data_IF_915843614301
#
_entry.id   IF_915843614301
#
_cell.length_a   1.000
_cell.length_b   1.000
_cell.length_c   1.000
_cell.angle_alpha   90.00
_cell.angle_beta   90.00
_cell.angle_gamma   90.00
#
_symmetry.space_group_name_H-M   'P 1'
#
loop_
_entity.id
_entity.type
_entity.pdbx_description
1 polymer ?
#
# COMPACT_ATOMS: atom_id res chain seq x y z
N UNK A 1 -14.37 52.02 12.93
CA UNK A 1 -15.63 51.53 13.65
C UNK A 1 -15.46 50.43 14.15
N UNK A 2 -15.28 49.99 15.63
CA UNK A 2 -15.11 48.94 16.48
C UNK A 2 -16.29 48.20 16.60
N UNK A 3 -15.78 46.33 16.61
CA UNK A 3 -16.90 45.83 16.50
C UNK A 3 -16.93 44.84 17.71
N UNK A 4 -17.45 44.68 18.50
CA UNK A 4 -18.13 43.84 19.53
C UNK A 4 -18.39 42.36 19.70
N UNK A 5 -18.00 40.88 19.81
CA UNK A 5 -18.27 39.90 19.71
C UNK A 5 -18.27 39.11 21.31
N UNK A 6 -19.53 38.35 21.76
CA UNK A 6 -19.66 37.45 22.83
C UNK A 6 -19.39 36.20 22.69
N UNK A 7 -18.64 35.60 23.37
CA UNK A 7 -18.46 34.22 23.40
C UNK A 7 -19.22 33.35 24.79
N UNK A 8 -19.71 32.62 24.26
CA UNK A 8 -20.49 31.58 25.47
C UNK A 8 -19.89 30.07 25.22
N UNK A 9 -19.20 29.32 26.14
CA UNK A 9 -18.70 27.67 26.29
C UNK A 9 -19.86 27.11 26.21
N UNK A 10 -21.02 27.29 26.76
CA UNK A 10 -22.42 26.17 26.62
C UNK A 10 -22.97 26.47 25.09
N UNK A 11 -22.98 25.50 24.51
CA UNK A 11 -23.40 25.79 23.26
C UNK A 11 -25.18 26.37 23.15
N UNK A 12 -25.57 25.49 24.04
CA UNK A 12 -27.48 26.06 24.59
C UNK A 12 -27.72 27.45 24.43
N UNK A 13 -26.83 28.24 24.83
CA UNK A 13 -27.39 29.33 25.08
C UNK A 13 -27.26 30.17 23.85
N UNK A 14 -26.70 30.05 22.86
CA UNK A 14 -26.21 30.40 21.70
C UNK A 14 -27.47 31.41 20.58
N UNK A 15 -28.11 31.80 21.32
CA UNK A 15 -28.98 32.95 20.84
C UNK A 15 -28.98 34.68 20.95
N UNK A 16 -27.56 34.99 20.73
CA UNK A 16 -27.34 36.05 20.84
C UNK A 16 -26.76 36.69 19.42
N UNK A 17 -26.34 37.76 18.87
CA UNK A 17 -25.97 38.41 17.64
C UNK A 17 -24.76 38.19 17.70
N UNK A 18 -24.13 37.80 16.02
CA UNK A 18 -23.06 37.52 15.39
C UNK A 18 -21.70 38.79 16.27
N UNK A 19 -22.51 39.69 16.63
CA UNK A 19 -21.18 41.19 16.51
C UNK A 19 -22.73 42.28 16.86
N UNK A 20 -21.41 43.14 17.70
CA UNK A 20 -22.77 44.17 18.30
C UNK A 20 -21.35 45.60 17.88
N UNK A 21 -22.37 46.51 17.14
CA UNK A 21 -21.58 47.91 17.35
C UNK A 21 -21.50 49.37 18.12
N UNK A 22 -22.68 48.99 19.73
CA UNK A 22 -22.58 49.60 20.77
C UNK A 22 -21.54 48.55 21.30
N UNK A 23 -21.73 49.45 22.37
CA UNK A 23 -20.42 48.74 23.48
C UNK A 23 -21.68 49.08 24.85
N UNK A 24 -23.05 49.39 24.88
CA UNK A 24 -23.70 49.34 25.92
C UNK A 24 -25.11 48.52 25.94
N UNK A 25 -25.22 47.73 24.50
CA UNK A 25 -25.69 46.50 24.26
C UNK A 25 -25.10 45.45 24.61
N UNK A 26 -24.02 45.67 24.61
CA UNK A 26 -22.72 44.27 25.02
C UNK A 26 -23.02 44.28 26.25
N UNK A 27 -22.84 45.43 27.27
CA UNK A 27 -22.72 44.91 28.68
C UNK A 27 -23.92 44.85 29.29
N UNK A 28 -25.25 44.83 28.41
CA UNK A 28 -26.78 44.47 28.99
C UNK A 28 -26.76 42.87 28.84
N UNK A 29 -26.20 42.50 27.93
CA UNK A 29 -25.81 40.70 27.90
C UNK A 29 -25.15 40.17 28.67
N UNK A 30 -23.86 40.83 29.10
CA UNK A 30 -23.17 40.53 30.05
C UNK A 30 -23.74 40.17 31.13
N UNK A 31 -24.40 40.83 31.45
CA UNK A 31 -24.88 41.17 32.94
C UNK A 31 -25.88 40.40 33.03
N UNK A 32 -26.22 39.60 32.08
CA UNK A 32 -27.78 38.42 31.61
C UNK A 32 -26.77 37.08 31.90
N UNK A 33 -25.18 37.03 31.44
CA UNK A 33 -24.97 35.68 31.35
C UNK A 33 -23.03 35.62 32.38
N UNK A 34 -23.35 35.49 33.79
CA UNK A 34 -21.99 35.37 33.87
C UNK A 34 -20.33 34.31 33.69
N UNK A 35 -20.92 33.64 32.77
CA UNK A 35 -19.42 32.97 31.57
C UNK A 35 -19.23 33.55 30.65
N UNK A 36 -20.11 34.76 30.46
CA UNK A 36 -19.81 34.85 28.85
C UNK A 36 -18.39 35.78 28.46
N UNK A 37 -17.68 35.97 27.53
CA UNK A 37 -16.22 36.38 27.45
C UNK A 37 -16.45 37.58 26.13
N UNK A 38 -15.75 38.45 26.34
CA UNK A 38 -16.44 39.74 25.24
C UNK A 38 -14.87 39.86 25.03
N UNK A 39 -14.79 40.42 23.60
CA UNK A 39 -13.83 40.76 22.50
C UNK A 39 -14.29 42.17 21.71
N UNK A 40 -13.34 43.25 21.55
CA UNK A 40 -13.69 44.15 20.75
C UNK A 40 -12.72 43.94 19.29
N UNK A 41 -12.90 44.40 18.14
CA UNK A 41 -12.40 44.15 16.56
C UNK A 41 -12.42 44.90 15.84
N UNK A 42 -11.27 45.22 15.22
CA UNK A 42 -11.35 46.05 13.87
C UNK A 42 -12.21 46.18 13.05
N UNK A 43 -12.51 44.74 12.86
CA UNK A 43 -13.11 44.40 11.70
C UNK A 43 -14.36 43.49 11.91
N UNK A 44 -15.70 43.46 11.25
CA UNK A 44 -16.96 42.45 11.77
C UNK A 44 -16.38 40.98 11.50
N UNK A 45 -15.71 40.63 10.28
CA UNK A 45 -15.13 39.29 10.03
C UNK A 45 -14.15 38.75 11.06
N UNK A 46 -13.75 39.39 11.81
CA UNK A 46 -12.74 38.90 13.19
C UNK A 46 -13.72 38.64 14.23
N UNK A 47 -14.78 39.39 14.43
CA UNK A 47 -16.03 39.38 15.55
C UNK A 47 -16.71 38.49 15.20
N UNK A 48 -16.70 37.61 14.12
CA UNK A 48 -18.14 36.68 13.94
C UNK A 48 -17.40 35.48 13.90
N UNK A 49 -15.72 35.32 13.72
CA UNK A 49 -14.91 34.32 13.70
C UNK A 49 -14.73 34.29 15.65
N UNK A 50 -14.59 35.23 16.36
CA UNK A 50 -14.28 35.50 17.71
C UNK A 50 -16.04 34.40 18.64
N UNK A 51 -17.01 34.97 17.78
CA UNK A 51 -18.41 34.39 18.06
C UNK A 51 -18.30 33.24 17.83
N UNK A 52 -18.30 32.42 16.63
CA UNK A 52 -18.23 30.72 16.49
C UNK A 52 -17.21 29.91 17.46
N UNK A 53 -16.17 30.66 17.63
CA UNK A 53 -14.89 29.96 17.64
C UNK A 53 -14.38 30.09 19.31
N UNK A 54 -14.84 31.25 19.90
CA UNK A 54 -13.94 31.31 20.79
C UNK A 54 -12.88 32.57 20.85
N UNK A 55 -12.53 32.74 22.28
CA UNK A 55 -10.80 33.63 22.42
C UNK A 55 -10.31 32.35 21.13
N UNK A 56 -8.97 33.65 20.17
CA UNK A 56 -8.53 32.75 19.19
C UNK A 56 -6.72 32.34 19.67
N UNK A 57 -6.31 32.33 21.48
CA UNK A 57 -5.12 32.42 21.46
C UNK A 57 -4.63 30.46 21.85
N UNK A 58 -5.51 29.63 22.71
CA UNK A 58 -5.24 28.67 23.49
C UNK A 58 -4.70 27.55 22.55
N UNK A 59 -5.66 27.48 21.01
CA UNK A 59 -5.42 26.47 20.43
C UNK A 59 -3.99 26.25 19.47
N UNK A 60 -3.74 27.78 19.00
CA UNK A 60 -2.88 28.58 17.93
C UNK A 60 -1.53 28.05 19.21
N UNK A 61 -1.69 28.67 20.27
CA UNK A 61 -0.01 29.07 20.99
C UNK A 61 -0.26 26.98 21.78
N UNK A 62 -1.14 26.29 21.99
CA UNK A 62 -0.97 24.97 22.12
C UNK A 62 0.36 24.60 20.72
N UNK A 63 -0.59 24.34 19.45
CA UNK A 63 0.14 23.77 18.68
C UNK A 63 1.64 23.96 18.40
N UNK A 64 1.72 25.43 18.69
CA UNK A 64 3.17 26.33 18.50
C UNK A 64 4.00 25.48 19.48
N UNK A 65 3.51 25.77 20.41
CA UNK A 65 4.33 24.52 21.82
C UNK A 65 4.61 23.48 22.00
N UNK A 66 3.68 22.64 20.91
CA UNK A 66 3.94 21.13 20.02
C UNK A 66 5.32 21.05 19.36
N UNK A 67 5.02 22.24 18.23
CA UNK A 67 6.25 22.23 17.49
C UNK A 67 7.03 22.99 17.87
N UNK A 68 7.36 23.27 19.04
CA UNK A 68 8.46 23.77 19.48
C UNK A 68 9.25 22.60 20.35
N UNK A 69 8.72 21.36 20.47
CA UNK A 69 9.14 20.25 20.94
C UNK A 69 10.08 19.63 20.29
N UNK A 70 8.92 19.23 18.98
CA UNK A 70 9.86 18.17 17.87
C UNK A 70 10.93 18.96 17.94
N UNK A 71 10.58 20.24 17.00
CA UNK A 71 12.14 21.19 17.16
C UNK A 71 13.36 21.28 17.50
N UNK A 72 13.15 21.21 18.85
CA UNK A 72 14.31 21.17 20.14
C UNK A 72 14.09 19.29 20.27
N UNK A 73 14.11 18.72 19.62
CA UNK A 73 14.01 16.81 19.71
C UNK A 73 13.57 16.52 20.94
N UNK A 74 12.89 17.08 21.76
CA UNK A 74 12.40 16.66 23.47
C UNK A 74 11.47 15.34 22.86
N UNK A 75 11.91 14.00 22.81
CA UNK A 75 11.21 13.06 22.33
C UNK A 75 10.38 12.63 23.33
N UNK A 76 10.78 12.22 24.47
CA UNK A 76 9.57 11.97 25.89
C UNK A 76 9.14 13.37 25.78
N UNK A 77 8.98 14.38 25.90
CA UNK A 77 7.97 15.49 26.24
C UNK A 77 6.85 15.22 25.16
N UNK A 78 7.42 14.93 23.80
CA UNK A 78 6.86 14.52 22.54
C UNK A 78 6.02 13.53 22.94
N UNK A 79 6.55 12.42 23.23
CA UNK A 79 5.54 11.04 23.71
C UNK A 79 4.50 11.56 24.50
N UNK A 80 4.96 12.09 25.70
CA UNK A 80 4.13 11.95 26.79
C UNK A 80 2.65 13.18 26.12
N UNK A 81 3.10 13.94 25.28
CA UNK A 81 2.23 14.76 24.75
C UNK A 81 1.34 14.34 23.86
N UNK A 82 1.95 13.21 22.81
CA UNK A 82 0.79 12.47 21.97
C UNK A 82 -0.30 11.53 23.13
N UNK A 83 0.57 11.39 24.01
CA UNK A 83 -0.11 9.97 24.78
C UNK A 83 -1.66 10.71 25.83
N UNK A 84 -1.02 11.74 26.21
CA UNK A 84 -1.90 12.49 26.83
C UNK A 84 -3.27 12.82 25.88
N UNK A 85 -3.22 13.61 24.92
CA UNK A 85 -4.51 14.27 23.91
C UNK A 85 -3.75 13.90 22.70
N UNK A 86 -4.35 12.92 22.30
CA UNK A 86 -4.79 12.89 20.35
C UNK A 86 -4.91 13.44 19.32
N UNK A 87 -5.48 15.12 19.75
CA UNK A 87 -5.46 15.87 19.19
C UNK A 87 -4.29 16.81 18.74
N UNK A 88 -3.12 16.46 19.45
CA UNK A 88 -2.25 17.49 18.90
C UNK A 88 -1.26 16.40 17.28
N UNK A 89 -1.63 15.50 17.02
CA UNK A 89 -1.95 14.78 15.79
C UNK A 89 -2.90 14.52 15.12
N UNK A 90 -4.42 14.03 15.44
CA UNK A 90 -5.70 14.07 15.16
C UNK A 90 -6.48 15.12 14.97
N UNK A 91 -7.26 16.02 14.18
CA UNK A 91 -8.57 16.83 14.49
C UNK A 91 -9.53 15.99 14.75
N UNK A 92 -10.36 17.33 14.68
CA UNK A 92 -12.23 16.81 14.78
C UNK A 92 -12.40 15.65 13.61
N UNK A 93 -11.81 16.03 12.18
CA UNK A 93 -12.58 15.76 10.97
C UNK A 93 -11.73 14.63 10.29
N UNK A 94 -11.08 13.79 11.19
CA UNK A 94 -10.36 12.59 10.80
C UNK A 94 -8.91 12.43 9.56
N UNK A 95 -8.15 14.27 10.03
CA UNK A 95 -7.39 14.24 9.35
C UNK A 95 -6.11 14.70 10.28
N UNK A 96 -4.78 14.85 9.54
CA UNK A 96 -3.75 15.15 10.25
C UNK A 96 -3.70 16.90 10.71
N UNK A 97 -3.75 16.87 12.10
CA UNK A 97 -3.11 18.29 12.61
C UNK A 97 -2.84 19.54 12.25
N UNK A 98 -2.91 19.93 11.80
CA UNK A 98 -2.09 21.33 11.00
C UNK A 98 -1.29 22.17 12.14
N UNK A 99 -0.36 21.95 12.16
CA UNK A 99 0.71 22.99 13.39
C UNK A 99 0.90 24.10 13.29
N UNK A 100 1.69 24.33 11.47
CA UNK A 100 1.96 25.85 11.22
C UNK A 100 0.81 26.19 10.43
N UNK A 101 0.14 26.94 10.33
CA UNK A 101 -1.31 27.67 9.52
C UNK A 101 -0.40 28.07 8.47
N UNK A 102 0.77 28.10 8.10
CA UNK A 102 1.02 28.67 7.26
C UNK A 102 2.88 28.25 7.00
N UNK A 103 3.21 27.03 5.95
CA UNK A 103 2.64 26.61 5.19
C UNK A 103 2.00 25.22 5.00
N UNK A 104 0.98 25.06 6.06
CA UNK A 104 -0.21 24.53 6.26
C UNK A 104 1.00 22.62 6.64
N UNK A 105 1.79 22.32 7.64
CA UNK A 105 2.76 21.66 7.96
C UNK A 105 2.44 20.96 9.17
N UNK A 106 1.92 20.12 8.75
CA UNK A 106 1.54 18.53 10.18
C UNK A 106 3.00 18.31 10.85
N UNK A 107 2.51 17.67 11.84
CA UNK A 107 3.46 16.75 13.13
C UNK A 107 5.19 16.39 11.83
N UNK A 108 4.45 15.47 10.67
CA UNK A 108 5.97 14.76 10.52
C UNK A 108 6.44 15.73 9.26
N UNK A 109 5.81 16.60 8.79
CA UNK A 109 6.80 17.73 7.84
C UNK A 109 7.59 18.55 8.79
N UNK A 110 7.40 18.48 9.91
CA UNK A 110 8.16 19.52 11.05
C UNK A 110 9.39 18.57 11.26
N UNK A 111 8.95 17.32 11.87
CA UNK A 111 9.97 16.22 11.94
C UNK A 111 10.47 15.97 11.07
N UNK A 112 10.66 15.94 9.82
CA UNK A 112 11.25 15.06 8.59
C UNK A 112 12.02 16.59 8.07
N UNK A 113 11.74 18.08 8.16
CA UNK A 113 12.44 19.17 7.89
C UNK A 113 13.79 19.75 9.00
N UNK A 114 13.10 18.73 10.40
CA UNK A 114 14.67 18.64 11.23
C UNK A 114 15.18 17.96 11.32
N UNK A 115 15.20 16.76 10.53
CA UNK A 115 15.45 15.50 10.61
C UNK A 115 15.37 14.49 12.04
N UNK A 116 14.50 14.57 12.42
CA UNK A 116 14.35 14.14 13.75
C UNK A 116 13.28 12.82 13.40
N UNK A 117 14.23 11.55 13.55
CA UNK A 117 13.93 10.07 12.33
C UNK A 117 13.31 9.38 13.66
N UNK A 118 13.24 9.46 15.19
CA UNK A 118 12.91 9.18 16.36
C UNK A 118 11.15 10.01 16.40
N UNK A 119 11.28 10.57 16.55
CA UNK A 119 9.96 11.40 16.70
C UNK A 119 9.11 11.38 15.27
N UNK A 120 9.68 11.09 13.85
CA UNK A 120 8.85 10.57 13.13
C UNK A 120 8.54 9.02 12.88
N UNK A 121 9.25 8.04 13.48
CA UNK A 121 9.13 7.21 14.14
C UNK A 121 7.29 6.99 15.15
N UNK A 122 7.88 7.51 16.42
CA UNK A 122 6.63 7.81 17.22
C UNK A 122 5.50 8.29 16.89
N UNK A 123 5.20 9.31 15.74
CA UNK A 123 4.55 9.95 15.02
C UNK A 123 4.04 8.75 14.52
N UNK A 124 4.51 8.52 13.51
CA UNK A 124 3.73 6.97 12.55
C UNK A 124 2.99 5.89 13.40
N UNK A 125 4.12 5.51 14.29
CA UNK A 125 3.67 4.26 15.26
C UNK A 125 2.09 4.36 15.94
N UNK A 126 2.03 6.08 16.82
CA UNK A 126 0.61 6.64 17.53
C UNK A 126 -0.22 6.65 16.05
N UNK A 127 0.02 7.04 14.51
CA UNK A 127 -1.05 7.28 13.79
C UNK A 127 -1.39 5.83 13.48
N UNK A 128 -0.72 4.86 13.67
CA UNK A 128 -0.64 3.63 13.01
C UNK A 128 -1.67 2.62 14.02
N UNK A 129 -1.71 2.86 15.38
CA UNK A 129 -2.28 2.29 16.66
C UNK A 129 -3.54 2.51 16.46
N UNK A 130 -4.79 1.43 16.41
CA UNK A 130 -6.30 1.15 16.01
C UNK A 130 -5.98 1.70 17.92
N UNK A 131 -5.51 1.97 18.76
CA UNK A 131 -5.97 2.08 20.02
C UNK A 131 -5.70 3.76 20.13
N UNK A 132 -4.59 4.15 19.86
CA UNK A 132 -4.66 5.67 19.57
C UNK A 132 -5.72 6.48 18.84
N UNK A 133 -6.24 6.09 17.84
CA UNK A 133 -7.62 6.51 16.99
C UNK A 133 -8.50 6.53 17.47
N UNK A 134 -8.55 5.27 18.29
CA UNK A 134 -10.11 5.29 19.27
C UNK A 134 -9.96 5.88 20.44
N UNK A 135 -9.05 5.97 20.43
CA UNK A 135 -9.35 7.70 21.97
C UNK A 135 -9.86 8.55 21.54
N UNK A 136 -9.28 8.77 20.13
CA UNK A 136 -10.03 10.08 19.52
C UNK A 136 -11.56 10.06 19.13
N UNK A 137 -11.97 9.09 18.79
CA UNK A 137 -13.27 8.78 18.14
C UNK A 137 -14.37 8.37 19.32
N UNK A 138 -13.88 8.00 20.38
CA UNK A 138 -14.66 6.98 21.11
C UNK A 138 -15.39 5.87 20.97
N UNK A 139 -14.60 5.43 19.00
CA UNK A 139 -15.16 4.29 18.78
C UNK A 139 -13.84 2.95 18.64
N UNK A 140 -13.80 1.95 18.46
CA UNK A 140 -12.80 1.48 17.98
C UNK A 140 -12.79 1.14 16.61
N UNK A 141 -11.32 2.11 15.47
CA UNK A 141 -10.91 2.75 14.76
C UNK A 141 -11.45 1.28 13.82
N UNK A 142 -11.64 1.68 12.22
CA UNK A 142 -11.33 0.47 10.98
C UNK A 142 -9.98 0.49 10.65
N UNK A 143 -9.34 -0.47 10.35
CA UNK A 143 -8.01 -0.41 9.44
C UNK A 143 -8.28 0.10 8.54
N UNK A 144 -9.03 0.49 7.88
CA UNK A 144 -9.30 1.63 6.65
C UNK A 144 -8.75 3.41 6.95
N UNK A 145 -9.97 3.57 8.25
CA UNK A 145 -9.57 4.85 8.49
C UNK A 145 -7.86 4.91 9.02
N UNK A 146 -7.38 3.79 9.44
CA UNK A 146 -6.33 4.04 10.49
C UNK A 146 -5.34 4.24 9.15
N UNK A 147 -5.43 3.33 8.20
CA UNK A 147 -4.61 3.38 6.25
C UNK A 147 -4.85 4.42 5.93
N UNK A 148 -6.19 5.28 5.93
CA UNK A 148 -6.61 6.64 5.01
C UNK A 148 -5.66 7.50 5.70
N UNK A 149 -5.58 7.60 7.61
CA UNK A 149 -4.98 8.66 8.03
C UNK A 149 -3.44 8.22 7.78
N UNK A 150 -2.80 7.31 7.81
CA UNK A 150 -1.50 7.24 7.88
C UNK A 150 -1.05 7.52 6.27
N UNK A 151 -2.06 7.11 5.35
CA UNK A 151 -1.65 7.76 3.71
C UNK A 151 -1.83 9.12 3.59
N UNK A 152 -2.60 10.13 4.45
CA UNK A 152 -2.42 11.95 4.58
C UNK A 152 -1.67 12.09 5.22
N UNK A 153 -0.75 11.39 6.09
CA UNK A 153 0.31 11.66 7.18
C UNK A 153 1.73 11.72 5.85
N UNK A 154 1.98 10.77 5.19
CA UNK A 154 2.38 10.34 4.20
C UNK A 154 3.01 11.28 3.20
N UNK A 155 1.78 11.07 2.49
CA UNK A 155 1.10 11.90 1.25
C UNK A 155 0.95 12.98 1.20
N UNK A 156 0.22 14.07 1.70
CA UNK A 156 -0.14 15.77 1.76
C UNK A 156 0.70 16.01 1.81
N UNK A 157 0.77 16.91 0.66
CA UNK A 157 1.82 17.83 0.53
C UNK A 157 1.75 19.36 1.40
N UNK A 158 3.16 20.24 1.33
CA UNK A 158 2.50 21.80 1.94
C UNK A 158 1.58 22.35 0.89
N UNK A 159 0.95 23.29 1.27
CA UNK A 159 0.06 24.14 0.20
C UNK A 159 0.87 25.27 -0.66
N UNK A 160 1.84 25.51 -0.15
CA UNK A 160 3.18 26.63 -0.88
C UNK A 160 4.01 25.99 -2.21
N UNK A 161 4.41 25.24 -1.98
CA UNK A 161 5.28 24.07 -3.32
C UNK A 161 5.29 22.83 -2.90
N UNK A 162 4.08 22.47 -2.92
CA UNK A 162 4.05 20.80 -3.24
C UNK A 162 4.45 19.76 -2.92
N UNK A 163 5.19 19.84 -1.64
CA UNK A 163 6.06 19.32 -1.09
C UNK A 163 5.74 18.38 -0.23
N UNK A 164 6.15 16.89 -0.16
CA UNK A 164 5.38 16.12 0.81
C UNK A 164 6.74 16.04 1.74
N UNK A 165 6.31 15.07 3.18
CA UNK A 165 7.67 15.01 3.93
C UNK A 165 8.70 14.42 3.65
N UNK A 166 8.10 13.35 2.75
CA UNK A 166 9.02 12.49 2.28
C UNK A 166 10.09 13.68 1.15
N UNK A 167 10.18 14.27 0.64
CA UNK A 167 11.02 15.59 -0.43
C UNK A 167 11.80 16.41 0.30
N UNK A 168 10.78 16.62 2.01
CA UNK A 168 11.78 17.21 2.63
C UNK A 168 13.03 16.40 3.52
N UNK A 169 12.98 15.39 4.27
CA UNK A 169 13.79 14.21 4.42
C UNK A 169 14.72 14.43 3.29
N UNK A 170 14.52 13.82 2.17
CA UNK A 170 15.64 13.53 0.73
C UNK A 170 16.30 15.21 0.65
N UNK A 171 15.33 16.00 0.84
CA UNK A 171 16.12 17.40 0.02
C UNK A 171 17.31 17.58 1.41
N UNK A 172 17.02 17.61 2.37
CA UNK A 172 18.04 17.76 3.57
C UNK A 172 19.16 17.13 3.79
N UNK A 173 18.64 15.70 3.24
CA UNK A 173 19.63 14.61 3.49
C UNK A 173 20.01 14.05 4.93
N UNK A 174 18.21 13.86 5.38
CA UNK A 174 18.79 12.92 6.32
C UNK A 174 17.88 11.56 5.96
N UNK A 175 19.54 10.24 6.20
CA UNK A 175 19.09 8.99 5.49
C UNK A 175 17.95 8.36 6.64
N UNK A 176 18.34 8.90 8.53
CA UNK A 176 17.28 7.88 8.91
C UNK A 176 15.79 8.46 9.17
N UNK A 177 15.22 9.68 8.37
CA UNK A 177 14.18 10.08 8.48
C UNK A 177 13.81 9.29 7.33
N UNK A 178 14.18 9.48 6.30
CA UNK A 178 14.14 8.51 4.75
C UNK A 178 13.87 7.29 5.03
N UNK A 179 14.58 6.22 5.67
CA UNK A 179 14.60 5.38 5.74
C UNK A 179 13.08 4.93 6.59
N UNK A 180 12.66 5.44 7.96
CA UNK A 180 11.33 5.33 8.46
C UNK A 180 9.95 6.08 7.83
N UNK A 181 10.54 6.40 6.60
CA UNK A 181 9.36 7.17 5.71
C UNK A 181 9.13 5.91 4.83
N UNK A 182 10.44 5.58 3.76
CA UNK A 182 10.15 4.75 2.62
C UNK A 182 9.84 3.00 3.38
N UNK A 183 10.27 2.69 4.92
CA UNK A 183 9.60 1.50 5.47
C UNK A 183 7.66 1.20 5.34
N UNK A 184 7.53 2.51 5.12
CA UNK A 184 5.70 1.95 5.15
C UNK A 184 5.59 1.90 3.40
N UNK A 185 4.60 1.00 3.16
CA UNK A 185 4.46 0.37 1.90
C UNK A 185 3.25 1.52 1.10
N UNK A 186 2.83 2.42 2.18
CA UNK A 186 1.94 3.81 1.22
C UNK A 186 2.21 5.30 1.13
N UNK A 187 3.85 4.93 1.27
CA UNK A 187 4.62 6.39 1.16
C UNK A 187 5.01 6.27 -0.35
N UNK A 188 4.58 7.37 -1.27
CA UNK A 188 4.57 7.61 -2.55
C UNK A 188 6.19 8.00 -2.71
N UNK A 189 7.00 7.43 -3.16
CA UNK A 189 8.11 7.87 -3.51
C UNK A 189 8.54 8.48 -4.88
N UNK A 190 7.37 8.16 -5.80
CA UNK A 190 7.40 8.14 -7.45
C UNK A 190 6.60 9.58 -7.89
N UNK A 191 5.69 9.92 -6.96
CA UNK A 191 4.93 11.36 -6.70
C UNK A 191 5.79 12.55 -7.39
N UNK A 192 5.71 13.41 -8.64
CA UNK A 192 6.42 14.11 -9.06
C UNK A 192 5.68 15.41 -8.21
N UNK A 193 5.96 16.74 -7.89
CA UNK A 193 6.21 17.30 -7.04
C UNK A 193 5.55 18.60 -8.57
N UNK A 194 4.59 19.75 -8.13
CA UNK A 194 4.22 20.98 -8.80
C UNK A 194 5.35 21.10 -10.14
N UNK A 195 6.06 20.77 -10.11
CA UNK A 195 7.66 21.44 -11.20
C UNK A 195 8.09 20.03 -12.03
N UNK A 196 6.73 19.03 -12.20
CA UNK A 196 6.84 17.47 -12.18
C UNK A 196 8.43 16.58 -11.96
N UNK A 197 9.60 16.97 -10.53
CA UNK A 197 10.65 16.47 -10.29
C UNK A 197 10.14 15.53 -9.35
N UNK A 198 10.86 14.77 -9.25
CA UNK A 198 10.93 13.46 -7.90
C UNK A 198 12.02 13.76 -7.64
N UNK A 199 11.50 13.02 -5.33
CA UNK A 199 12.17 13.15 -4.86
C UNK A 199 13.97 12.96 -5.02
N UNK A 200 14.26 11.98 -5.91
CA UNK A 200 15.71 11.53 -6.55
C UNK A 200 16.17 12.45 -7.38
N UNK A 201 15.66 13.44 -7.78
CA UNK A 201 16.27 14.54 -8.02
C UNK A 201 16.82 15.48 -7.27
N UNK A 202 16.21 15.97 -5.77
CA UNK A 202 16.70 16.72 -5.04
C UNK A 202 17.40 15.98 -3.71
N UNK A 203 18.15 15.42 -4.05
CA UNK A 203 18.91 14.44 -3.26
C UNK A 203 19.65 15.33 -3.16
N UNK A 204 20.20 15.38 -1.41
CA UNK A 204 21.00 16.54 -0.39
C UNK A 204 21.17 18.06 -1.35
N UNK A 205 20.28 18.61 -2.18
CA UNK A 205 19.82 20.12 -2.44
C UNK A 205 19.94 20.94 -2.05
N UNK A 206 19.62 20.70 -0.24
CA UNK A 206 19.75 21.85 0.89
C UNK A 206 19.90 20.97 1.90
N UNK A 207 21.12 19.63 1.71
CA UNK A 207 21.55 19.42 3.11
C UNK A 207 22.30 20.43 3.44
N UNK A 208 22.65 20.63 5.01
CA UNK A 208 23.33 21.11 5.80
C UNK A 208 24.91 20.56 5.14
N UNK A 209 25.98 21.24 5.43
CA UNK A 209 27.27 20.44 4.82
C UNK A 209 27.75 19.07 6.00
N UNK A 210 27.43 19.12 7.14
CA UNK A 210 26.94 18.03 7.86
C UNK A 210 27.20 16.61 7.55
N UNK A 211 25.17 16.83 6.07
CA UNK A 211 25.21 15.60 5.60
C UNK A 211 24.62 15.70 3.93
N UNK A 212 25.74 16.96 3.44
CA UNK A 212 26.37 16.37 2.11
C UNK A 212 27.25 16.02 1.53
N UNK A 213 27.31 14.70 2.45
CA UNK A 213 28.41 13.91 2.19
C UNK A 213 28.35 12.97 1.49
N UNK A 214 29.16 11.84 0.99
CA UNK A 214 29.23 11.01 -0.25
C UNK A 214 28.22 9.50 0.42
N UNK A 215 28.13 9.61 1.81
CA UNK A 215 28.17 8.26 2.92
C UNK A 215 26.01 8.71 2.47
N UNK A 216 25.75 9.61 3.20
CA UNK A 216 24.02 10.18 3.37
C UNK A 216 23.86 9.88 1.95
N UNK A 217 24.07 10.64 0.70
CA UNK A 217 23.54 10.52 -0.45
C UNK A 217 23.54 9.94 -1.17
N UNK A 218 24.27 8.53 -1.32
CA UNK A 218 24.43 6.96 -1.50
C UNK A 218 23.38 6.44 -0.99
N UNK A 219 23.09 6.52 0.62
CA UNK A 219 22.37 5.58 1.24
C UNK A 219 20.51 6.29 1.08
N UNK A 220 20.68 7.46 0.50
CA UNK A 220 19.22 7.90 0.39
C UNK A 220 18.85 7.39 -0.96
N UNK A 221 19.91 7.54 -2.23
CA UNK A 221 19.16 7.02 -3.41
C UNK A 221 19.53 5.40 -3.48
N UNK A 222 20.41 4.61 -2.57
CA UNK A 222 20.14 3.39 -2.69
C UNK A 222 18.13 3.06 -2.02
N UNK A 223 18.13 3.76 -0.99
CA UNK A 223 16.73 3.71 -0.91
C UNK A 223 15.49 4.11 -1.62
N UNK A 224 15.83 4.91 -2.20
CA UNK A 224 14.80 5.50 -3.46
C UNK A 224 15.11 4.53 -4.52
N UNK A 225 15.72 4.12 -4.96
CA UNK A 225 16.29 3.38 -5.71
C UNK A 225 15.33 1.60 -5.54
N UNK A 226 15.39 1.30 -4.31
CA UNK A 226 14.91 0.28 -4.03
C UNK A 226 13.45 -0.17 -4.02
N UNK A 227 13.06 0.48 -5.24
CA UNK A 227 11.55 0.36 -5.72
C UNK A 227 11.62 -0.15 -7.10
N UNK A 228 12.29 -1.51 -7.16
CA UNK A 228 11.84 -2.39 -8.40
C UNK A 228 10.50 -2.86 -8.78
N UNK A 229 10.18 -2.89 -9.58
CA UNK A 229 8.83 -3.94 -9.82
C UNK A 229 9.51 -4.79 -11.15
N UNK A 230 8.99 -5.88 -11.55
CA UNK A 230 8.88 -6.93 -12.42
C UNK A 230 7.37 -7.03 -12.86
N UNK A 231 7.05 -6.31 -14.33
CA UNK A 231 5.86 -6.46 -14.93
C UNK A 231 5.50 -7.57 -15.37
N UNK A 232 4.69 -7.89 -16.05
CA UNK A 232 3.49 -8.86 -16.95
C UNK A 232 3.26 -8.26 -17.98
N UNK A 233 3.50 -8.16 -19.02
CA UNK A 233 2.81 -7.73 -20.08
C UNK A 233 2.43 -8.16 -21.07
N UNK A 234 0.90 -8.25 -21.53
CA UNK A 234 0.35 -8.79 -22.37
C UNK A 234 -0.33 -7.40 -23.25
N UNK A 235 -0.25 -8.00 -24.60
CA UNK A 235 -1.35 -7.10 -25.68
C UNK A 235 -2.88 -7.53 -25.42
N UNK A 236 -3.39 -6.53 -25.56
CA UNK A 236 -4.99 -6.29 -25.16
C UNK A 236 -5.85 -6.86 -25.39
N UNK A 237 -5.64 -8.01 -26.76
CA UNK A 237 -6.23 -9.14 -27.26
C UNK A 237 -5.52 -10.68 -27.01
N UNK A 238 -4.78 -10.70 -25.99
CA UNK A 238 -3.78 -11.86 -25.78
C UNK A 238 -3.23 -12.57 -27.27
N UNK A 239 -2.93 -11.65 -28.65
CA UNK A 239 -1.99 -12.02 -29.30
C UNK A 239 -1.00 -13.03 -29.47
N UNK A 240 0.01 -11.59 -28.94
CA UNK A 240 0.98 -12.58 -28.73
C UNK A 240 1.37 -13.20 -27.33
N UNK A 241 2.25 -14.07 -26.69
CA UNK A 241 2.68 -14.80 -25.72
C UNK A 241 2.46 -13.45 -24.94
N UNK A 242 2.57 -14.01 -23.20
CA UNK A 242 2.64 -13.16 -22.38
C UNK A 242 4.63 -13.19 -22.28
N UNK A 243 4.52 -11.36 -21.31
CA UNK A 243 6.21 -11.42 -21.24
C UNK A 243 6.21 -10.62 -19.98
N UNK A 244 7.15 -11.56 -19.72
CA UNK A 244 7.72 -11.14 -17.83
C UNK A 244 8.98 -9.59 -18.48
N UNK A 245 8.86 -8.51 -18.30
CA UNK A 245 9.08 -7.61 -18.59
C UNK A 245 10.72 -7.25 -17.67
N UNK A 246 11.67 -6.83 -18.15
CA UNK A 246 12.66 -6.24 -17.02
C UNK A 246 12.47 -5.59 -16.17
N UNK A 247 13.11 -6.24 -14.81
CA UNK A 247 12.91 -5.11 -14.01
C UNK A 247 13.18 -3.65 -14.10
N UNK A 248 12.32 -3.08 -14.06
CA UNK A 248 12.47 -1.24 -14.31
C UNK A 248 11.76 -0.59 -12.50
N UNK A 249 12.51 0.95 -12.52
CA UNK A 249 12.04 1.34 -11.28
C UNK A 249 10.94 1.90 -11.67
N UNK A 250 9.84 2.19 -10.92
CA UNK A 250 8.61 3.19 -11.16
C UNK A 250 8.96 4.68 -11.76
N UNK A 251 10.14 5.17 -11.45
CA UNK A 251 11.04 6.59 -11.68
C UNK A 251 11.45 6.49 -13.18
N UNK A 252 11.59 5.16 -13.54
CA UNK A 252 11.63 5.53 -15.59
C UNK A 252 11.15 4.15 -15.61
N UNK A 253 10.02 4.13 -15.59
CA UNK A 253 9.15 3.53 -16.55
C UNK A 253 9.68 3.26 -17.81
N UNK A 254 10.01 1.58 -18.64
CA UNK A 254 10.18 1.83 -19.66
C UNK A 254 8.95 1.59 -20.81
N UNK A 255 9.59 2.67 -22.26
CA UNK A 255 8.43 2.55 -23.08
C UNK A 255 8.04 1.56 -23.83
N UNK A 256 6.35 1.63 -23.34
CA UNK A 256 5.67 0.00 -23.20
C UNK A 256 5.16 0.44 -25.12
N UNK A 257 5.23 1.14 -25.55
CA UNK A 257 4.76 1.93 -26.85
C UNK A 257 5.81 2.05 -27.87
N UNK A 258 5.45 1.46 -29.11
CA UNK A 258 6.44 1.46 -30.09
C UNK A 258 5.94 2.20 -30.59
N UNK A 259 6.05 3.38 -31.30
CA UNK A 259 5.70 4.63 -32.40
C UNK A 259 5.27 3.57 -33.67
N UNK A 260 4.77 3.36 -33.86
CA UNK A 260 4.58 2.53 -35.04
C UNK A 260 3.16 3.07 -35.94
N UNK A 261 4.48 3.57 -37.19
CA UNK A 261 2.68 4.15 -38.02
C UNK A 261 2.39 2.92 -39.08
N UNK A 262 1.73 2.22 -38.14
CA UNK A 262 1.02 0.62 -38.66
C UNK A 262 -0.72 0.74 -38.23
N UNK A 263 -1.04 0.56 -39.67
CA UNK A 263 -2.86 0.50 -39.25
C UNK A 263 -3.52 -0.06 -38.22
N UNK A 264 -2.80 -0.42 -36.97
CA UNK A 264 -3.77 -1.52 -36.41
C UNK A 264 -2.88 -1.20 -34.84
N UNK A 265 -2.82 0.06 -34.18
CA UNK A 265 -2.30 0.65 -33.42
C UNK A 265 -2.96 0.65 -32.34
N UNK A 266 -4.54 -0.11 -32.27
CA UNK A 266 -5.11 0.20 -30.94
C UNK A 266 -5.03 -1.52 -30.27
N UNK A 267 -4.80 -2.73 -31.74
CA UNK A 267 -4.47 -4.14 -31.24
C UNK A 267 -2.93 -4.47 -30.88
N UNK A 268 -2.09 -3.61 -30.90
CA UNK A 268 -0.82 -3.67 -30.74
C UNK A 268 -0.37 -3.15 -29.71
N UNK A 269 -1.40 -2.28 -28.44
CA UNK A 269 -0.93 -1.62 -27.33
C UNK A 269 -0.37 -2.93 -26.13
N UNK A 270 0.73 -2.98 -25.82
CA UNK A 270 1.23 -3.64 -24.70
C UNK A 270 0.94 -2.97 -23.31
N UNK A 271 0.30 -3.59 -22.50
CA UNK A 271 0.06 -2.63 -21.01
C UNK A 271 0.27 -3.77 -20.15
N UNK A 272 0.91 -3.51 -18.65
CA UNK A 272 1.41 -4.23 -17.85
C UNK A 272 -0.42 -4.56 -17.35
N UNK A 273 -0.31 -5.83 -16.87
CA UNK A 273 -1.73 -6.87 -16.40
C UNK A 273 -1.12 -7.71 -14.99
N UNK A 274 -0.29 -7.65 -14.43
CA UNK A 274 0.09 -7.97 -13.50
C UNK A 274 1.86 -7.29 -13.04
N UNK A 275 2.15 -7.37 -11.43
CA UNK A 275 3.53 -6.49 -11.22
C UNK A 275 3.69 -7.24 -9.98
N UNK A 276 4.89 -7.71 -9.67
CA UNK A 276 5.59 -7.90 -8.69
C UNK A 276 6.60 -7.09 -7.85
N UNK A 277 6.40 -6.22 -6.78
CA UNK A 277 6.97 -5.29 -5.60
C UNK A 277 6.63 -4.72 -5.13
N UNK A 278 6.65 -3.44 -4.75
CA UNK A 278 8.06 -2.89 -5.02
C UNK A 278 9.52 -3.57 -4.25
N UNK A 279 10.77 -3.71 -4.59
CA UNK A 279 11.32 -4.82 -3.88
C UNK A 279 12.96 -4.36 -4.36
N UNK A 280 14.14 -4.36 -3.84
CA UNK A 280 15.34 -3.76 -4.20
C UNK A 280 15.60 -4.46 -5.50
N UNK A 281 16.77 -4.00 -6.21
CA UNK A 281 17.34 -4.56 -7.71
C UNK A 281 17.71 -5.65 -7.59
N UNK A 282 18.69 -6.48 -6.63
CA UNK A 282 19.03 -7.76 -6.93
C UNK A 282 18.32 -9.02 -6.49
N UNK A 283 16.86 -8.58 -5.92
CA UNK A 283 15.75 -9.53 -5.37
C UNK A 283 14.52 -9.59 -6.76
N UNK A 284 14.88 -8.19 -7.07
CA UNK A 284 13.70 -7.90 -8.38
C UNK A 284 14.51 -9.15 -9.57
N UNK A 285 15.87 -9.15 -9.51
CA UNK A 285 16.52 -9.50 -11.17
C UNK A 285 16.46 -11.14 -10.84
N UNK A 286 16.57 -11.14 -9.33
CA UNK A 286 16.34 -12.81 -8.87
C UNK A 286 14.89 -13.17 -9.16
N UNK A 287 13.91 -12.33 -9.00
CA UNK A 287 12.23 -12.83 -9.00
C UNK A 287 12.02 -12.54 -10.98
N UNK A 288 12.91 -11.75 -11.63
CA UNK A 288 12.64 -12.47 -13.07
C UNK A 288 12.63 -13.10 -13.64
N UNK A 289 14.50 -13.78 -12.82
CA UNK A 289 14.72 -14.57 -13.67
C UNK A 289 14.20 -16.24 -13.62
N UNK A 290 13.10 -15.98 -12.16
CA UNK A 290 12.61 -17.37 -11.54
C UNK A 290 11.32 -17.26 -12.04
N UNK A 291 11.04 -15.97 -12.26
CA UNK A 291 9.45 -15.87 -12.78
C UNK A 291 9.32 -16.33 -14.59
N UNK A 292 10.48 -15.88 -15.59
CA UNK A 292 10.67 -15.88 -16.83
C UNK A 292 11.15 -17.18 -17.44
N UNK A 293 11.96 -18.16 -16.31
CA UNK A 293 12.11 -19.29 -16.43
C UNK A 293 11.80 -20.50 -15.29
N UNK A 294 11.36 -21.34 -15.48
CA UNK A 294 10.31 -22.54 -14.63
C UNK A 294 12.22 -22.71 -14.11
N UNK A 295 12.27 -23.64 -13.08
CA UNK A 295 13.18 -24.75 -12.51
C UNK A 295 13.85 -25.72 -13.23
N UNK A 296 14.97 -26.07 -13.09
CA UNK A 296 15.55 -27.03 -14.14
C UNK A 296 15.67 -28.43 -13.04
N UNK A 297 15.55 -29.05 -13.37
CA UNK A 297 15.33 -31.01 -13.24
C UNK A 297 16.79 -31.31 -13.66
N UNK A 298 18.18 -31.35 -12.85
CA UNK A 298 19.17 -31.72 -13.29
C UNK A 298 19.38 -33.22 -12.78
N UNK A 299 19.75 -33.98 -13.95
CA UNK A 299 20.11 -35.75 -13.36
C UNK A 299 21.42 -35.96 -13.18
N UNK A 300 20.80 -36.64 -11.60
CA UNK A 300 22.37 -36.63 -11.43
C UNK A 300 21.91 -38.72 -11.48
N UNK A 301 23.69 -38.83 -11.90
CA UNK A 301 23.59 -40.58 -11.87
C UNK A 301 24.38 -41.18 -10.45
N UNK A 302 23.67 -41.95 -9.54
CA UNK A 302 24.17 -41.87 -8.69
C UNK A 302 25.15 -43.19 -8.99
N UNK A 303 26.53 -42.86 -8.68
CA UNK A 303 27.89 -43.22 -8.56
C UNK A 303 27.81 -44.75 -8.19
N UNK A 304 27.66 -46.41 -9.00
CA UNK A 304 27.58 -47.62 -8.31
C UNK A 304 28.91 -47.84 -7.16
N UNK A 305 29.93 -46.68 -7.23
CA UNK A 305 31.71 -46.70 -6.44
C UNK A 305 30.81 -47.83 -4.84
N UNK A 306 30.17 -46.85 -4.19
CA UNK A 306 29.61 -47.10 -2.95
C UNK A 306 28.94 -48.31 -2.58
N UNK A 307 28.46 -49.25 -3.46
CA UNK A 307 27.78 -50.54 -3.21
C UNK A 307 28.32 -52.38 -3.52
N UNK A 308 27.99 -53.08 -2.56
CA UNK A 308 28.64 -53.90 -2.51
C UNK A 308 28.46 -55.22 -3.35
N UNK A 309 29.21 -55.95 -3.90
CA UNK A 309 29.28 -56.88 -5.12
C UNK A 309 27.86 -57.28 -5.28
N UNK A 310 27.37 -57.79 -4.08
CA UNK A 310 25.77 -59.01 -4.56
C UNK A 310 25.04 -57.88 -4.90
N UNK A 311 24.74 -56.28 -4.88
CA UNK A 311 23.94 -55.44 -5.45
C UNK A 311 23.86 -55.39 -6.60
N UNK A 312 24.93 -55.26 -7.15
CA UNK A 312 25.42 -54.71 -8.40
C UNK A 312 24.67 -55.75 -9.48
N UNK A 313 24.56 -56.69 -9.12
CA UNK A 313 23.95 -57.92 -10.11
C UNK A 313 22.65 -58.03 -10.22
N UNK A 314 21.46 -57.15 -9.54
CA UNK A 314 20.07 -56.91 -9.42
C UNK A 314 19.63 -55.73 -9.79
N UNK A 315 20.52 -54.48 -10.25
CA UNK A 315 20.24 -53.15 -10.82
C UNK A 315 19.86 -53.41 -11.81
N UNK A 316 18.63 -52.98 -13.12
CA UNK A 316 18.61 -52.80 -13.97
C UNK A 316 18.76 -51.53 -14.53
N UNK A 317 19.84 -51.49 -15.56
CA UNK A 317 20.03 -49.78 -15.83
C UNK A 317 19.32 -48.42 -16.11
N UNK A 318 18.02 -49.02 -15.52
CA UNK A 318 16.68 -48.34 -15.79
C UNK A 318 16.58 -46.84 -14.06
N UNK A 319 17.38 -47.71 -13.38
CA UNK A 319 16.86 -47.16 -11.76
C UNK A 319 18.05 -46.52 -11.14
N UNK A 320 19.13 -45.90 -12.27
CA UNK A 320 20.34 -45.53 -11.45
C UNK A 320 20.27 -43.98 -11.99
N UNK A 321 19.36 -43.11 -11.51
CA UNK A 321 19.31 -41.44 -12.35
C UNK A 321 18.29 -41.14 -11.14
N UNK A 322 18.61 -39.99 -10.38
CA UNK A 322 17.86 -39.10 -9.78
C UNK A 322 17.50 -37.85 -10.32
N UNK A 323 16.68 -37.41 -10.13
CA UNK A 323 16.14 -36.26 -10.44
C UNK A 323 16.42 -34.42 -9.34
N UNK A 324 17.36 -33.86 -9.32
CA UNK A 324 17.88 -32.67 -8.74
C UNK A 324 17.60 -31.30 -8.90
N UNK A 325 16.19 -30.66 -8.45
CA UNK A 325 15.71 -29.54 -8.33
C UNK A 325 16.68 -28.04 -8.60
N UNK A 326 16.99 -27.63 -9.42
CA UNK A 326 18.46 -26.30 -9.46
C UNK A 326 18.07 -25.57 -8.38
N UNK A 327 16.72 -25.16 -8.09
CA UNK A 327 16.56 -24.22 -6.87
C UNK A 327 16.36 -24.91 -5.42
N UNK A 328 15.16 -25.85 -5.63
CA UNK A 328 15.01 -26.01 -4.16
C UNK A 328 15.98 -27.07 -3.59
N UNK A 329 16.59 -27.69 -4.15
CA UNK A 329 17.59 -28.02 -4.32
C UNK A 329 17.74 -29.79 -3.93
N UNK A 330 15.98 -29.86 -3.86
CA UNK A 330 15.64 -31.80 -3.41
C UNK A 330 15.41 -32.69 -4.37
N UNK A 331 15.85 -33.99 -4.13
CA UNK A 331 15.97 -35.29 -5.10
C UNK A 331 14.46 -35.70 -5.53
N UNK A 332 14.02 -35.86 -7.03
CA UNK A 332 13.53 -37.15 -6.97
C UNK A 332 13.36 -37.97 -7.33
N UNK A 333 12.39 -39.29 -7.45
CA UNK A 333 12.55 -40.52 -8.34
C UNK A 333 11.86 -39.91 -9.22
N UNK A 334 11.81 -41.16 -10.36
CA UNK A 334 11.06 -41.17 -11.52
C UNK A 334 9.93 -40.98 -11.38
N UNK A 335 9.14 -41.56 -10.78
CA UNK A 335 7.80 -41.56 -9.97
C UNK A 335 6.88 -40.46 -9.85
N UNK A 336 8.01 -39.39 -9.05
CA UNK A 336 7.71 -38.65 -8.16
C UNK A 336 7.82 -37.07 -9.84
N UNK A 337 8.19 -37.43 -11.03
CA UNK A 337 8.27 -36.17 -11.65
C UNK A 337 7.44 -35.23 -11.86
N UNK A 338 5.73 -35.91 -12.04
CA UNK A 338 4.70 -35.09 -11.99
C UNK A 338 4.82 -33.84 -10.17
N UNK A 339 5.18 -34.18 -9.45
CA UNK A 339 4.99 -33.56 -8.44
C UNK A 339 6.22 -32.92 -8.18
N UNK A 340 7.04 -32.44 -9.02
CA UNK A 340 8.33 -32.08 -9.01
C UNK A 340 7.65 -30.39 -9.32
N UNK A 341 8.21 -28.81 -8.57
CA UNK A 341 8.04 -27.73 -9.09
C UNK A 341 8.14 -26.82 -10.80
N UNK A 342 8.99 -27.96 -11.29
CA UNK A 342 9.40 -27.63 -12.80
C UNK A 342 7.87 -28.33 -13.31
N UNK A 343 7.86 -29.42 -12.95
CA UNK A 343 6.87 -29.82 -13.66
C UNK A 343 5.28 -29.12 -13.60
N UNK A 344 4.54 -28.93 -12.57
CA UNK A 344 3.65 -28.10 -12.23
C UNK A 344 3.67 -26.83 -12.42
N UNK A 345 5.01 -26.19 -12.67
CA UNK A 345 5.01 -24.76 -13.04
C UNK A 345 4.90 -24.89 -14.96
N UNK A 346 5.48 -26.07 -15.38
CA UNK A 346 5.24 -26.38 -16.92
C UNK A 346 4.09 -26.54 -17.35
N UNK A 347 3.01 -27.59 -16.26
CA UNK A 347 1.61 -27.97 -16.29
C UNK A 347 0.98 -26.70 -16.42
N UNK A 348 1.06 -25.62 -15.11
CA UNK A 348 0.39 -24.02 -15.04
C UNK A 348 0.49 -23.26 -16.28
N UNK A 349 1.33 -23.11 -17.08
CA UNK A 349 1.64 -22.39 -17.63
C UNK A 349 0.98 -23.23 -19.40
N UNK A 350 0.67 -24.82 -19.60
CA UNK A 350 0.28 -25.21 -20.30
C UNK A 350 -1.41 -25.39 -20.51
N UNK A 351 -1.71 -24.94 -19.05
CA UNK A 351 -3.17 -25.11 -18.41
C UNK A 351 -3.84 -24.27 -19.05
N UNK A 352 -3.21 -23.30 -18.61
CA UNK A 352 -4.39 -21.94 -18.23
C UNK A 352 -2.88 -21.00 -19.14
N UNK A 353 -3.57 -20.52 -20.42
CA UNK A 353 -2.90 -19.78 -21.67
C UNK A 353 -3.87 -18.21 -20.84
N UNK A 354 -4.30 -18.16 -20.45
CA UNK A 354 -4.86 -16.72 -20.05
C UNK A 354 -4.45 -16.09 -18.90
N UNK A 355 -4.44 -16.67 -17.65
CA UNK A 355 -3.36 -16.50 -16.68
C UNK A 355 -2.53 -17.10 -15.74
N UNK A 356 -2.20 -18.12 -16.60
CA UNK A 356 -0.98 -19.62 -15.57
C UNK A 356 0.39 -18.70 -15.39
N UNK A 357 1.04 -17.35 -15.97
CA UNK A 357 1.68 -16.87 -15.49
C UNK A 357 1.50 -16.07 -14.41
N UNK A 358 0.45 -15.17 -14.20
CA UNK A 358 -0.10 -14.58 -13.21
C UNK A 358 -0.38 -15.46 -11.59
N UNK A 359 -0.66 -16.88 -12.22
CA UNK A 359 -0.91 -17.83 -11.33
C UNK A 359 0.83 -18.05 -10.23
N UNK A 360 1.68 -18.14 -11.28
CA UNK A 360 2.67 -18.33 -11.41
C UNK A 360 3.57 -17.69 -10.72
N UNK A 361 3.23 -16.15 -10.39
CA UNK A 361 3.98 -14.86 -10.62
C UNK A 361 3.58 -14.65 -8.78
N UNK A 362 1.87 -15.13 -8.64
CA UNK A 362 1.26 -14.95 -7.57
C UNK A 362 2.36 -15.66 -5.94
N UNK A 363 2.28 -17.28 -6.59
CA UNK A 363 3.11 -18.33 -5.72
C UNK A 363 4.58 -18.07 -5.35
N UNK A 364 5.15 -17.21 -6.51
CA UNK A 364 6.51 -17.06 -6.45
C UNK A 364 6.69 -15.40 -5.72
N UNK A 365 5.55 -14.58 -5.17
CA UNK A 365 5.37 -13.64 -4.67
C UNK A 365 5.17 -13.96 -3.50
N UNK A 366 4.53 -14.98 -3.07
CA UNK A 366 4.34 -15.51 -1.75
C UNK A 366 5.83 -16.32 -1.15
N UNK A 367 6.32 -16.83 -2.19
CA UNK A 367 7.62 -18.06 -1.44
C UNK A 367 8.46 -16.76 -1.42
N UNK A 368 9.03 -15.92 -2.23
CA UNK A 368 10.20 -14.94 -2.23
C UNK A 368 9.41 -13.72 -1.03
N UNK A 369 8.20 -13.65 0.03
CA UNK A 369 7.30 -12.48 0.29
C UNK A 369 7.47 -11.07 -0.53
N UNK A 370 7.42 -11.02 -1.61
CA UNK A 370 7.28 -9.85 -2.45
C UNK A 370 5.81 -9.28 -2.36
N UNK A 371 5.41 -8.19 -2.88
CA UNK A 371 4.00 -7.45 -2.63
C UNK A 371 3.64 -8.27 -4.36
N UNK A 372 2.61 -8.34 -4.70
CA UNK A 372 1.86 -9.07 -5.97
C UNK A 372 0.61 -7.93 -6.36
N UNK A 373 0.38 -7.51 -7.03
CA UNK A 373 -0.69 -6.91 -8.00
C UNK A 373 -0.87 -7.79 -9.52
N UNK A 374 -2.31 -7.65 -9.14
CA UNK A 374 -2.89 -8.34 -10.68
C UNK A 374 -4.26 -7.47 -11.04
N UNK A 375 -4.12 -7.48 -12.57
CA UNK A 375 -5.60 -6.54 -12.40
C UNK A 375 -6.69 -7.53 -13.14
N UNK A 376 -7.68 -7.28 -12.66
CA UNK A 376 -8.78 -7.80 -12.51
C UNK A 376 -9.98 -7.47 -13.41
N UNK A 377 -10.16 -7.84 -14.60
CA UNK A 377 -11.11 -6.91 -15.37
C UNK A 377 -12.29 -6.97 -14.82
N UNK A 378 -13.18 -7.68 -14.37
CA UNK A 378 -14.35 -8.00 -13.61
C UNK A 378 -14.09 -6.72 -12.52
N UNK A 379 -13.18 -6.34 -11.73
CA UNK A 379 -13.20 -5.25 -10.88
C UNK A 379 -12.48 -4.15 -11.28
N UNK A 380 -12.10 -3.89 -12.58
CA UNK A 380 -11.81 -2.61 -12.91
C UNK A 380 -10.23 -2.15 -12.87
N UNK A 381 -9.67 -2.87 -12.00
CA UNK A 381 -8.75 -2.73 -11.52
C UNK A 381 -7.26 -3.76 -10.84
N UNK A 382 -5.91 -2.68 -10.37
CA UNK A 382 -5.21 -3.59 -9.74
C UNK A 382 -5.56 -3.91 -8.31
N UNK A 383 -5.24 -5.46 -7.88
CA UNK A 383 -5.71 -5.83 -6.41
C UNK A 383 -5.22 -7.32 -6.20
N UNK A 384 -4.83 -7.74 -5.27
CA UNK A 384 -4.20 -8.75 -4.63
C UNK A 384 -5.34 -9.62 -3.84
N UNK A 385 -6.25 -10.38 -4.63
CA UNK A 385 -7.32 -11.17 -3.81
C UNK A 385 -6.55 -12.08 -2.85
N UNK A 386 -5.16 -11.97 -2.23
CA UNK A 386 -4.95 -12.85 -1.43
C UNK A 386 -5.08 -12.11 -0.07
N UNK A 387 -5.03 -10.42 -0.54
CA UNK A 387 -5.05 -9.59 0.62
C UNK A 387 -6.49 -8.92 1.03
N UNK A 388 -6.46 -8.61 2.44
CA UNK A 388 -7.85 -8.02 3.26
C UNK A 388 -8.65 -7.03 2.18
N UNK A 389 -7.57 -6.13 1.62
CA UNK A 389 -8.02 -5.12 0.52
C UNK A 389 -8.77 -5.76 -0.66
N UNK A 390 -7.83 -6.48 -1.18
CA UNK A 390 -8.47 -7.00 -2.62
C UNK A 390 -10.00 -8.29 -2.17
N UNK A 391 -9.96 -8.98 -0.81
CA UNK A 391 -11.24 -9.84 -0.40
C UNK A 391 -12.27 -8.53 -0.67
N UNK A 392 -12.11 -7.47 0.17
CA UNK A 392 -13.22 -6.36 0.31
C UNK A 392 -13.33 -5.60 -0.72
N UNK A 393 -12.98 -5.50 -1.52
CA UNK A 393 -13.18 -5.09 -3.41
C UNK A 393 -13.98 -6.34 -3.81
N UNK A 394 -13.63 -7.75 -3.61
CA UNK A 394 -14.37 -8.59 -4.30
C UNK A 394 -16.20 -8.77 -3.91
N UNK A 395 -15.85 -8.56 -2.42
CA UNK A 395 -16.87 -8.92 -1.76
C UNK A 395 -18.11 -7.62 -2.15
N UNK A 396 -17.59 -6.32 -2.10
CA UNK A 396 -18.33 -5.32 -2.43
C UNK A 396 -18.97 -5.50 -4.44
N UNK A 397 -17.83 -6.09 -5.14
CA UNK A 397 -18.56 -6.51 -6.16
C UNK A 397 -20.06 -7.70 -6.64
N UNK A 398 -19.36 -8.81 -5.71
CA UNK A 398 -20.66 -9.81 -4.98
C UNK A 398 -21.92 -9.24 -4.70
N UNK A 399 -21.65 -8.44 -3.76
CA UNK A 399 -23.35 -7.51 -3.70
C UNK A 399 -23.98 -7.54 -4.82
N UNK A 400 -23.67 -7.32 -5.58
CA UNK A 400 -24.55 -6.50 -6.72
C UNK A 400 -24.58 -7.81 -7.63
N UNK A 401 -24.77 -9.28 -7.14
CA UNK A 401 -25.28 -9.61 -8.34
C UNK A 401 -25.02 -10.14 -9.53
N UNK A 402 -23.61 -10.34 -9.55
CA UNK A 402 -22.89 -10.31 -10.39
C UNK A 402 -23.22 -11.37 -11.64
N UNK A 403 -23.48 -11.39 -12.56
CA UNK A 403 -23.69 -12.77 -13.84
C UNK A 403 -22.28 -13.68 -14.24
N UNK A 404 -22.21 -14.92 -14.23
CA UNK A 404 -21.03 -15.80 -14.08
C UNK A 404 -20.48 -14.82 -15.70
N UNK A 405 -19.13 -14.69 -15.26
CA UNK A 405 -18.43 -14.48 -16.17
C UNK A 405 -17.16 -15.51 -16.46
N UNK A 406 -16.54 -15.59 -17.41
CA UNK A 406 -15.34 -16.13 -17.85
C UNK A 406 -14.16 -15.94 -16.98
N UNK A 407 -14.27 -14.79 -16.01
CA UNK A 407 -13.21 -14.51 -14.95
C UNK A 407 -13.41 -15.70 -13.60
N UNK A 408 -14.51 -16.23 -13.69
CA UNK A 408 -14.76 -16.84 -12.35
C UNK A 408 -13.65 -18.01 -12.14
N UNK A 409 -13.25 -18.40 -13.52
CA UNK A 409 -12.02 -19.96 -13.03
C UNK A 409 -11.19 -18.96 -12.61
N UNK A 410 -10.91 -18.21 -12.66
CA UNK A 410 -9.56 -17.68 -12.88
C UNK A 410 -9.55 -17.01 -11.02
N UNK A 411 -10.82 -16.47 -10.95
CA UNK A 411 -11.07 -15.69 -9.34
C UNK A 411 -11.04 -17.03 -8.18
N UNK A 412 -11.49 -18.19 -8.68
CA UNK A 412 -11.46 -19.63 -8.61
C UNK A 412 -10.15 -19.86 -7.72
N UNK A 413 -8.94 -20.17 -9.05
CA UNK A 413 -7.79 -20.42 -9.24
C UNK A 413 -6.92 -19.69 -8.12
N UNK A 414 -6.85 -18.62 -8.17
CA UNK A 414 -6.59 -17.09 -7.31
C UNK A 414 -7.20 -17.23 -5.98
N UNK A 415 -7.75 -17.85 -5.66
CA UNK A 415 -8.38 -18.14 -4.06
C UNK A 415 -9.09 -19.60 -3.30
N UNK A 416 -8.18 -20.40 -4.21
CA UNK A 416 -8.33 -21.74 -4.00
C UNK A 416 -7.81 -22.23 -2.38
N UNK A 417 -6.48 -21.57 -2.50
CA UNK A 417 -5.42 -21.84 -1.44
C UNK A 417 -5.68 -20.48 -0.73
N UNK A 418 -6.24 -20.19 -0.53
CA UNK A 418 -6.48 -18.80 0.55
C UNK A 418 -7.65 -19.41 1.57
N UNK A 419 -7.31 -19.00 3.09
CA UNK A 419 -8.88 -19.11 4.02
C UNK A 419 -9.27 -17.62 3.58
N UNK A 420 -10.56 -18.07 4.09
CA UNK A 420 -11.58 -17.02 4.29
C UNK A 420 -12.22 -16.83 5.20
N UNK A 421 -12.51 -15.72 5.92
CA UNK A 421 -13.17 -15.90 7.14
C UNK A 421 -14.37 -15.35 6.94
N UNK A 422 -15.79 -16.54 7.46
CA UNK A 422 -17.09 -16.69 6.90
C UNK A 422 -17.60 -14.98 7.11
N UNK A 423 -17.63 -14.76 8.59
CA UNK A 423 -17.54 -13.48 9.44
C UNK A 423 -17.40 -12.19 8.69
N UNK A 424 -16.40 -11.78 8.07
CA UNK A 424 -15.43 -10.56 7.32
C UNK A 424 -16.09 -10.53 5.90
N UNK A 425 -16.03 -11.53 5.28
CA UNK A 425 -16.18 -11.79 3.88
C UNK A 425 -17.21 -13.12 3.63
N UNK A 426 -18.37 -12.67 3.98
CA UNK A 426 -19.79 -13.60 4.07
C UNK A 426 -19.88 -13.89 2.24
N UNK A 427 -20.01 -13.19 1.51
CA UNK A 427 -20.36 -13.48 0.32
C UNK A 427 -19.17 -14.10 -0.62
N UNK A 428 -18.15 -13.81 0.00
CA UNK A 428 -16.40 -14.45 -0.69
C UNK A 428 -16.68 -15.91 -0.61
N UNK A 429 -16.97 -16.12 0.60
CA UNK A 429 -17.15 -17.38 1.03
C UNK A 429 -18.00 -18.18 0.75
N UNK A 430 -19.20 -17.80 0.60
CA UNK A 430 -20.33 -18.31 -0.01
C UNK A 430 -20.03 -18.79 -1.38
N UNK A 431 -19.31 -17.96 -2.13
CA UNK A 431 -18.70 -18.31 -3.68
C UNK A 431 -17.79 -18.66 -3.92
N UNK A 432 -16.86 -18.76 -3.13
CA UNK A 432 -15.84 -20.45 -3.19
C UNK A 432 -16.41 -21.31 -3.06
N UNK A 433 -17.45 -21.65 -1.87
CA UNK A 433 -18.05 -23.01 -1.26
C UNK A 433 -19.10 -23.29 -2.46
N UNK A 434 -19.83 -21.92 -3.23
CA UNK A 434 -20.52 -22.99 -4.15
C UNK A 434 -19.65 -23.45 -5.68
N UNK A 435 -18.51 -22.69 -6.06
CA UNK A 435 -18.11 -23.17 -7.29
C UNK A 435 -17.18 -24.52 -6.70
N UNK A 436 -16.48 -24.31 -5.35
CA UNK A 436 -15.81 -25.62 -5.38
C UNK A 436 -16.79 -27.20 -5.55
N UNK A 437 -18.32 -26.83 -4.84
CA UNK A 437 -19.39 -27.84 -5.38
C UNK A 437 -19.64 -28.12 -6.71
N UNK A 438 -19.39 -27.09 -7.37
CA UNK A 438 -19.62 -27.47 -9.34
C UNK A 438 -18.60 -28.25 -9.64
N UNK A 439 -16.98 -28.00 -8.92
CA UNK A 439 -15.77 -28.55 -9.21
C UNK A 439 -15.70 -30.31 -9.14
N UNK A 440 -16.33 -30.84 -8.38
CA UNK A 440 -16.79 -32.13 -8.04
C UNK A 440 -16.52 -33.24 -9.39
N UNK A 441 -16.11 -34.00 -9.88
CA UNK A 441 -16.39 -34.85 -11.23
C UNK A 441 -17.42 -35.49 -10.71
N UNK A 442 -18.49 -35.33 -11.27
CA UNK A 442 -19.79 -36.15 -11.01
C UNK A 442 -19.58 -37.28 -11.33
N UNK A 443 -19.62 -38.48 -10.82
CA UNK A 443 -19.56 -40.28 -10.95
C UNK A 443 -19.91 -40.24 -12.57
N UNK A 444 -20.17 -40.84 -13.36
CA UNK A 444 -19.74 -41.36 -14.44
C UNK A 444 -20.82 -42.14 -14.23
N UNK A 445 -22.00 -41.66 -14.13
CA UNK A 445 -23.33 -42.77 -14.16
C UNK A 445 -23.31 -43.40 -15.38
N UNK A 446 -22.15 -44.68 -15.32
CA UNK A 446 -22.92 -45.83 -16.49
C UNK A 446 -24.14 -46.31 -16.43
N UNK A 447 -25.49 -45.89 -17.38
CA UNK A 447 -26.49 -46.25 -17.89
C UNK A 447 -26.33 -46.54 -18.91
N UNK A 448 -26.42 -48.03 -19.48
CA UNK A 448 -26.66 -48.36 -20.80
C UNK A 448 -27.27 -47.96 -21.90
N UNK A 449 -26.49 -47.50 -22.70
CA UNK A 449 -27.45 -47.80 -24.14
C UNK A 449 -28.18 -48.96 -24.38
N UNK A 450 -28.83 -49.64 -23.73
CA UNK A 450 -30.02 -50.83 -24.59
C UNK A 450 -30.40 -50.04 -25.82
N UNK A 451 -29.95 -51.06 -27.22
CA UNK A 451 -31.12 -51.14 -28.41
C UNK A 451 -32.45 -50.66 -28.06
N UNK A 452 -32.44 -49.23 -28.80
CA UNK A 452 -33.90 -49.30 -29.84
C UNK A 452 -33.70 -48.35 -31.26
N UNK A 453 -33.60 -48.52 -32.31
CA UNK A 453 -33.99 -48.03 -33.23
C UNK A 453 -34.05 -49.31 -34.59
N UNK A 454 -35.09 -48.77 -35.30
CA UNK A 454 -35.27 -49.90 -36.10
C UNK A 454 -34.19 -49.91 -37.87
#
# INVERSE_FOLDING_TARGET
MTYYAIFIENLAERCFKCFYKDLDEVLAVLKRCEHARMKAFSTCEEAVLFFMHGPVHPVVEIRAKFAQLIERNNVEAVRDAICQNPRYLINLGGTPTILNAYPRYNALHIAAIEGRAEICRLILQAVSSPAFVAQRYGKPATDEVNSSLLDLYLNTPDDCRYWTPLLFAVMFGWPEVVRQLVAFPLCQITVPNAHWLTASDFVCNRAAAANDTKQPRAAIVAMLRDNYIVPLIRTQQSIEPPVVGEPFSLTDPPMLVEDGRTMDWKRMRRGIRAFAGPMARDKAQEFYKRWKTPPRLNVVLDCAASMNKTKRAKLQPADNFRFVCEVTQATYGKDELTTTPAYIERAIRISDRDKGLETIGRMLAAEMQVGWQEYWELLGTFCNLADKSGLAQLEAYLRNGPDPTRQDYHVQNALRMIEIDPHSFPRVHAWKCANLILSEPKPRCSKGFEKEFM
#
